data_IF_598576219122
#
_entry.id   IF_598576219122
#
_cell.length_a   1.000
_cell.length_b   1.000
_cell.length_c   1.000
_cell.angle_alpha   90.00
_cell.angle_beta   90.00
_cell.angle_gamma   90.00
#
_symmetry.space_group_name_H-M   'P 1'
#
loop_
_entity.id
_entity.type
_entity.pdbx_description
1 polymer ?
#
# COMPACT_ATOMS: atom_id res chain seq x y z
N UNK A 1 9.82 12.60 -33.10
CA UNK A 1 8.65 12.43 -32.57
C UNK A 1 8.08 13.73 -31.41
N UNK A 2 7.37 14.71 -31.41
CA UNK A 2 6.98 15.35 -29.90
C UNK A 2 6.53 14.32 -29.09
N UNK A 3 7.09 14.39 -27.58
CA UNK A 3 6.66 13.70 -26.92
C UNK A 3 4.76 13.53 -26.22
N UNK A 4 3.97 12.91 -26.00
CA UNK A 4 2.64 13.38 -25.77
C UNK A 4 2.74 14.12 -24.23
N UNK A 5 2.04 15.35 -23.96
CA UNK A 5 1.89 15.74 -23.00
C UNK A 5 2.03 14.92 -21.35
N UNK A 6 1.15 13.47 -21.60
CA UNK A 6 1.55 12.61 -20.78
C UNK A 6 2.70 11.89 -20.27
N UNK A 7 3.35 11.75 -21.69
CA UNK A 7 4.76 11.49 -21.25
C UNK A 7 5.83 12.28 -20.72
N UNK A 8 5.58 13.98 -21.20
CA UNK A 8 6.29 14.79 -20.27
C UNK A 8 5.49 15.16 -19.10
N UNK A 9 4.84 14.72 -18.88
CA UNK A 9 4.21 15.07 -16.88
C UNK A 9 4.79 13.77 -16.29
N UNK A 10 4.69 12.71 -17.16
CA UNK A 10 5.09 11.27 -16.42
C UNK A 10 6.88 11.85 -16.18
N UNK A 11 7.92 11.83 -17.00
CA UNK A 11 8.87 12.08 -17.21
C UNK A 11 9.63 13.32 -16.00
N UNK A 12 8.86 14.17 -15.83
CA UNK A 12 9.10 15.61 -14.97
C UNK A 12 8.63 14.52 -13.63
N UNK A 13 7.88 13.89 -13.19
CA UNK A 13 7.24 13.51 -12.02
C UNK A 13 8.14 12.33 -11.90
N UNK A 14 9.02 11.64 -12.50
CA UNK A 14 9.90 10.35 -12.22
C UNK A 14 11.02 10.73 -12.07
N UNK A 15 11.56 12.17 -12.67
CA UNK A 15 12.55 12.95 -12.17
C UNK A 15 12.70 13.60 -10.79
N UNK A 16 11.86 13.50 -10.20
CA UNK A 16 11.44 14.42 -9.00
C UNK A 16 10.86 13.15 -7.92
N UNK A 17 11.42 11.65 -8.12
CA UNK A 17 10.78 11.14 -7.60
C UNK A 17 9.87 9.83 -7.31
N UNK A 18 8.76 10.81 -8.80
CA UNK A 18 7.61 9.53 -8.58
C UNK A 18 7.58 8.55 -9.21
N UNK A 19 6.69 7.65 -9.59
CA UNK A 19 6.58 6.00 -9.73
C UNK A 19 5.81 5.74 -10.71
N UNK A 20 6.14 5.39 -11.93
CA UNK A 20 4.83 4.61 -12.51
C UNK A 20 4.56 3.26 -12.27
N UNK A 21 3.49 2.56 -12.03
CA UNK A 21 3.41 1.50 -11.40
C UNK A 21 1.92 0.83 -12.68
N UNK A 22 2.19 -0.34 -12.53
CA UNK A 22 1.16 -1.26 -13.03
C UNK A 22 0.64 -1.88 -12.30
N UNK A 23 -0.82 -1.91 -11.75
CA UNK A 23 -1.65 -3.00 -10.96
C UNK A 23 -2.82 -3.92 -11.56
N UNK A 24 -2.75 -4.89 -10.90
CA UNK A 24 -3.69 -6.02 -11.87
C UNK A 24 -4.42 -6.30 -10.84
N UNK A 25 -6.18 -5.42 -11.01
CA UNK A 25 -6.82 -5.68 -10.02
C UNK A 25 -7.95 -7.31 -10.82
N UNK A 26 -8.65 -8.18 -9.39
CA UNK A 26 -9.43 -9.27 -9.43
C UNK A 26 -10.54 -8.78 -8.80
N UNK A 27 -11.52 -9.03 -9.52
CA UNK A 27 -12.81 -8.84 -8.96
C UNK A 27 -13.95 -10.37 -8.73
N UNK A 28 -14.61 -10.69 -7.95
CA UNK A 28 -15.52 -11.97 -8.08
C UNK A 28 -16.84 -11.57 -7.45
N UNK A 29 -17.91 -11.50 -8.27
CA UNK A 29 -19.25 -11.61 -7.65
C UNK A 29 -20.20 -12.72 -8.38
N UNK A 30 -21.19 -13.00 -7.83
CA UNK A 30 -21.75 -13.85 -8.57
C UNK A 30 -23.41 -13.15 -9.15
N UNK A 31 -23.29 -11.79 -9.65
CA UNK A 31 -24.08 -11.00 -10.60
C UNK A 31 -23.33 -10.43 -11.66
N UNK A 32 -22.95 -11.00 -12.76
CA UNK A 32 -22.44 -10.56 -14.30
C UNK A 32 -22.49 -9.34 -14.45
N UNK A 33 -23.47 -8.25 -13.85
CA UNK A 33 -23.76 -7.15 -14.45
C UNK A 33 -23.15 -5.91 -13.33
N UNK A 34 -23.26 -6.75 -11.83
CA UNK A 34 -22.32 -5.74 -10.76
C UNK A 34 -20.79 -5.54 -10.94
N UNK A 35 -20.15 -6.30 -12.02
CA UNK A 35 -18.57 -6.49 -11.32
C UNK A 35 -18.26 -5.00 -12.50
N UNK A 36 -18.44 -4.97 -13.79
CA UNK A 36 -17.72 -3.98 -14.50
C UNK A 36 -18.23 -2.33 -13.67
N UNK A 37 -19.41 -2.14 -12.98
CA UNK A 37 -19.34 -1.48 -12.20
C UNK A 37 -19.05 -0.82 -10.64
N UNK A 38 -18.95 -1.69 -10.09
CA UNK A 38 -17.80 -2.23 -8.80
C UNK A 38 -16.33 -1.88 -9.45
N UNK A 39 -15.68 -2.18 -10.16
CA UNK A 39 -14.44 -2.31 -11.43
C UNK A 39 -14.04 -0.98 -11.36
N UNK A 40 -14.95 -0.24 -12.14
CA UNK A 40 -15.05 0.92 -12.18
C UNK A 40 -15.29 2.19 -11.08
N UNK A 41 -15.92 2.19 -10.60
CA UNK A 41 -16.24 2.49 -8.98
C UNK A 41 -15.13 2.39 -8.17
N UNK A 42 -14.39 1.01 -8.17
CA UNK A 42 -13.12 1.01 -7.45
C UNK A 42 -12.07 2.10 -8.06
N UNK A 43 -12.03 2.02 -9.46
CA UNK A 43 -10.55 2.54 -10.13
C UNK A 43 -11.04 4.22 -9.97
N UNK A 44 -11.98 4.65 -10.56
CA UNK A 44 -12.30 5.96 -10.90
C UNK A 44 -13.27 6.59 -9.56
N UNK A 45 -13.92 6.19 -8.43
CA UNK A 45 -13.86 7.14 -7.59
C UNK A 45 -13.39 6.66 -6.08
N UNK A 46 -12.12 5.70 -6.24
CA UNK A 46 -11.03 5.52 -4.98
C UNK A 46 -10.04 5.67 -5.30
N UNK A 47 -9.30 4.85 -6.32
CA UNK A 47 -8.30 4.80 -6.67
C UNK A 47 -7.69 6.02 -7.11
N UNK A 48 -8.42 6.74 -8.10
CA UNK A 48 -7.95 8.10 -8.74
C UNK A 48 -8.00 9.32 -7.34
N UNK A 49 -8.66 8.90 -6.78
CA UNK A 49 -9.12 10.06 -5.32
C UNK A 49 -7.73 9.63 -4.47
N UNK A 50 -6.98 8.48 -4.36
CA UNK A 50 -6.25 8.57 -3.55
C UNK A 50 -4.67 9.28 -3.70
N UNK A 51 -4.43 9.86 -2.02
CA UNK A 51 -3.31 10.69 -2.06
C UNK A 51 -2.19 10.61 -2.55
N UNK A 52 -1.70 11.06 -3.48
CA UNK A 52 -0.47 10.73 -4.38
C UNK A 52 -0.47 10.20 -5.67
N UNK A 53 -1.84 9.89 -6.23
CA UNK A 53 -2.27 9.57 -7.39
C UNK A 53 -2.04 10.66 -8.39
N UNK A 54 -1.58 11.20 -9.45
CA UNK A 54 -1.34 12.12 -10.39
C UNK A 54 -2.58 11.61 -11.27
N UNK A 55 -2.23 10.54 -11.97
CA UNK A 55 -3.12 10.20 -13.04
C UNK A 55 -3.77 8.94 -13.28
N UNK A 56 -4.49 8.00 -13.24
CA UNK A 56 -4.58 6.34 -13.84
C UNK A 56 -5.50 6.75 -15.40
N UNK A 57 -5.40 4.94 -15.91
CA UNK A 57 -5.08 4.83 -17.16
C UNK A 57 -5.65 3.28 -16.77
N UNK A 58 -6.49 2.72 -17.85
CA UNK A 58 -6.46 1.18 -17.90
C UNK A 58 -7.45 0.80 -18.39
N UNK A 59 -7.84 -0.45 -18.73
CA UNK A 59 -8.71 -1.67 -19.31
C UNK A 59 -9.33 -2.26 -18.47
N UNK A 60 -10.59 -2.77 -18.42
CA UNK A 60 -11.88 -3.39 -17.27
C UNK A 60 -12.09 -4.50 -18.17
N UNK A 61 -11.54 -5.75 -18.29
CA UNK A 61 -12.26 -7.08 -19.17
C UNK A 61 -13.36 -7.28 -18.60
N UNK A 62 -14.09 -7.93 -19.92
CA UNK A 62 -15.44 -8.61 -19.76
C UNK A 62 -15.64 -9.82 -18.40
N UNK A 63 -16.78 -9.50 -17.97
CA UNK A 63 -16.84 -10.54 -16.96
C UNK A 63 -17.31 -12.12 -17.65
N UNK A 64 -16.23 -13.19 -16.93
CA UNK A 64 -16.31 -14.36 -17.67
C UNK A 64 -16.89 -15.07 -16.31
N UNK A 65 -17.81 -16.35 -16.15
CA UNK A 65 -17.85 -17.24 -15.78
C UNK A 65 -16.95 -18.13 -15.21
N UNK A 66 -16.34 -18.10 -13.93
CA UNK A 66 -15.83 -19.27 -13.63
C UNK A 66 -15.48 -19.82 -12.44
N UNK A 67 -15.97 -21.17 -12.81
CA UNK A 67 -17.21 -22.08 -12.37
C UNK A 67 -18.42 -21.46 -11.98
N UNK A 68 -18.99 -21.12 -10.23
CA UNK A 68 -20.09 -20.84 -9.83
C UNK A 68 -20.16 -19.32 -9.90
N UNK A 69 -19.20 -18.57 -10.15
CA UNK A 69 -18.98 -16.79 -9.81
C UNK A 69 -18.48 -16.31 -11.35
N UNK A 70 -18.77 -15.19 -11.36
CA UNK A 70 -18.47 -14.39 -12.22
C UNK A 70 -17.13 -13.67 -11.84
N UNK A 71 -16.27 -13.90 -12.85
CA UNK A 71 -14.89 -12.65 -12.50
C UNK A 71 -14.89 -11.88 -13.24
N UNK A 72 -14.11 -10.47 -13.32
CA UNK A 72 -13.53 -9.86 -13.79
C UNK A 72 -12.00 -9.31 -13.73
N UNK A 73 -11.15 -8.81 -14.18
CA UNK A 73 -9.73 -8.76 -14.22
C UNK A 73 -9.78 -6.80 -14.68
N UNK A 74 -8.93 -6.10 -13.84
CA UNK A 74 -8.67 -4.88 -14.79
C UNK A 74 -6.97 -4.37 -14.31
N UNK A 75 -6.29 -4.31 -15.99
CA UNK A 75 -5.39 -3.94 -15.74
C UNK A 75 -4.90 -1.97 -15.56
N UNK A 76 -4.31 -1.57 -14.97
CA UNK A 76 -4.48 0.05 -14.22
C UNK A 76 -3.35 0.35 -14.50
N UNK A 77 -2.68 1.55 -15.04
CA UNK A 77 -1.53 2.34 -15.27
C UNK A 77 -1.36 3.00 -13.93
N UNK A 78 -0.48 3.45 -13.52
CA UNK A 78 -1.26 4.78 -12.36
C UNK A 78 0.22 5.56 -12.22
N UNK A 79 0.35 6.89 -12.02
CA UNK A 79 1.74 7.66 -11.72
C UNK A 79 1.10 8.21 -10.51
N UNK A 80 2.39 7.46 -9.78
CA UNK A 80 1.86 8.11 -8.46
C UNK A 80 3.29 9.44 -8.46
N UNK A 81 2.97 10.29 -6.78
CA UNK A 81 4.25 11.43 -6.46
C UNK A 81 5.56 10.83 -6.08
N UNK A 82 5.13 9.99 -5.50
CA UNK A 82 5.91 9.07 -4.38
C UNK A 82 6.27 7.53 -4.18
N UNK A 83 6.83 6.60 -3.45
CA UNK A 83 6.67 5.45 -3.55
C UNK A 83 6.20 4.81 -2.42
N UNK A 84 6.09 6.22 -1.00
CA UNK A 84 5.06 5.44 -0.01
C UNK A 84 3.71 5.29 -0.79
N UNK A 85 3.06 6.65 -1.39
CA UNK A 85 1.74 6.32 -2.23
C UNK A 85 1.37 5.24 -2.42
N UNK A 86 2.99 4.04 -3.47
CA UNK A 86 2.48 3.13 -3.85
C UNK A 86 1.91 2.19 -2.77
N UNK A 87 2.12 2.14 -1.39
CA UNK A 87 2.71 1.06 -0.29
C UNK A 87 0.59 1.35 0.35
N UNK A 88 0.23 2.31 0.68
CA UNK A 88 -1.03 2.63 0.31
C UNK A 88 -1.89 1.65 -0.15
N UNK A 89 -1.88 2.01 -1.60
CA UNK A 89 -2.41 1.76 -2.33
C UNK A 89 -2.61 0.28 -2.44
N UNK A 90 -1.16 -0.42 -2.38
CA UNK A 90 -1.05 -1.64 -2.75
C UNK A 90 -1.73 -2.39 -1.74
N UNK A 91 -1.62 -1.69 -0.10
CA UNK A 91 -2.06 -2.48 1.06
C UNK A 91 -4.14 -2.58 1.08
N UNK A 92 -4.32 -1.03 0.76
CA UNK A 92 -5.71 -0.97 0.94
C UNK A 92 -6.28 -1.70 -0.42
N UNK A 93 -5.81 -1.47 -1.65
CA UNK A 93 -6.57 -2.69 -2.80
C UNK A 93 -6.89 -4.11 -2.77
N UNK A 94 -5.15 -4.25 -2.46
CA UNK A 94 -4.52 -5.58 -2.64
C UNK A 94 -4.59 -6.31 -3.84
N UNK A 95 -4.15 -5.47 -4.60
CA UNK A 95 -4.04 -5.67 -6.03
C UNK A 95 -3.54 -7.47 -6.26
N UNK A 96 -4.15 -8.16 -7.38
CA UNK A 96 -3.22 -9.57 -7.73
C UNK A 96 -1.79 -9.42 -8.45
N UNK A 97 -1.66 -8.22 -8.83
CA UNK A 97 0.08 -7.97 -9.20
C UNK A 97 0.87 -6.54 -9.11
N UNK A 98 1.38 -6.00 -9.03
CA UNK A 98 2.41 -4.41 -9.13
C UNK A 98 3.28 -4.89 -9.67
N UNK A 99 3.67 -4.15 -10.80
CA UNK A 99 4.67 -3.72 -11.77
C UNK A 99 5.16 -2.70 -12.01
N UNK A 100 6.43 -2.62 -11.22
CA UNK A 100 6.69 -0.90 -11.47
C UNK A 100 7.55 -0.65 -12.90
N UNK A 101 6.94 0.13 -13.47
CA UNK A 101 7.15 0.27 -14.93
C UNK A 101 7.99 1.50 -15.30
N UNK A 102 8.29 2.47 -14.39
CA UNK A 102 9.00 3.93 -14.32
C UNK A 102 9.62 4.14 -12.80
N UNK A 103 10.87 4.68 -12.61
CA UNK A 103 11.80 3.69 -13.13
C UNK A 103 12.49 2.67 -13.97
N UNK A 104 13.11 2.43 -14.66
CA UNK A 104 13.50 1.17 -14.94
C UNK A 104 14.72 0.26 -14.09
N UNK A 105 15.34 1.26 -13.94
CA UNK A 105 16.81 0.58 -13.04
C UNK A 105 16.91 0.97 -11.92
N UNK A 106 16.84 2.09 -11.32
CA UNK A 106 16.94 2.12 -10.13
C UNK A 106 16.39 3.25 -9.04
N UNK A 107 16.35 3.27 -8.30
CA UNK A 107 15.31 3.98 -7.17
C UNK A 107 16.01 5.00 -6.13
N UNK A 108 16.37 5.89 -5.77
CA UNK A 108 17.20 5.99 -4.74
C UNK A 108 16.28 7.18 -3.35
N UNK A 109 16.12 6.43 -2.70
CA UNK A 109 16.14 6.94 -1.54
C UNK A 109 16.36 7.58 -0.27
N UNK A 110 15.98 8.83 -0.02
CA UNK A 110 16.87 9.19 1.40
C UNK A 110 16.14 8.89 2.31
N UNK A 111 16.93 8.56 3.55
CA UNK A 111 16.76 8.07 4.75
C UNK A 111 15.60 8.19 5.49
N UNK A 112 15.21 9.60 5.30
CA UNK A 112 13.96 10.05 6.07
C UNK A 112 12.98 9.09 5.27
N UNK A 113 13.06 9.08 3.81
CA UNK A 113 11.74 8.46 3.21
C UNK A 113 11.73 6.95 3.29
N UNK A 114 12.88 6.29 3.54
CA UNK A 114 12.66 5.07 4.02
C UNK A 114 12.48 4.82 5.47
N UNK A 115 12.36 6.04 6.37
CA UNK A 115 12.45 5.83 7.93
C UNK A 115 10.58 5.76 8.02
N UNK A 116 10.15 6.85 6.74
CA UNK A 116 8.45 7.28 6.69
C UNK A 116 8.26 5.53 6.01
N UNK A 117 8.51 5.01 5.49
CA UNK A 117 8.10 3.89 4.63
C UNK A 117 7.68 2.55 5.91
N UNK A 118 8.97 2.80 6.58
CA UNK A 118 8.98 2.26 7.58
C UNK A 118 8.27 1.97 8.36
N UNK A 119 7.66 3.10 8.85
CA UNK A 119 6.36 3.70 10.06
C UNK A 119 5.71 3.18 9.70
N UNK A 120 5.23 3.64 8.12
CA UNK A 120 3.78 3.53 7.56
C UNK A 120 3.40 2.05 7.62
N UNK A 121 4.64 1.20 7.18
CA UNK A 121 4.02 -0.70 6.94
C UNK A 121 3.79 -1.23 8.65
N UNK A 122 4.63 -0.16 9.33
CA UNK A 122 4.29 -0.73 10.95
C UNK A 122 2.95 -0.30 11.10
N UNK A 123 2.50 0.87 10.90
CA UNK A 123 1.30 1.46 11.49
C UNK A 123 0.35 -0.26 10.77
N UNK A 124 0.17 0.41 9.26
CA UNK A 124 -0.84 -0.59 8.67
C UNK A 124 -0.39 -2.17 9.47
N UNK A 125 0.23 -2.52 9.49
CA UNK A 125 0.58 -3.88 10.39
C UNK A 125 -0.29 -3.80 11.33
N UNK A 126 -0.46 -2.81 12.32
CA UNK A 126 -1.27 -2.60 13.41
C UNK A 126 -2.56 -2.61 13.46
N UNK A 127 -3.01 -2.01 12.09
CA UNK A 127 -4.33 -1.48 12.07
C UNK A 127 -4.66 -2.91 11.56
N UNK A 128 -4.17 -3.90 10.37
CA UNK A 128 -4.53 -5.19 10.25
C UNK A 128 -4.90 -6.13 11.36
N UNK A 129 -4.21 -5.99 12.31
CA UNK A 129 -3.56 -7.36 13.33
C UNK A 129 -4.98 -6.58 14.22
N UNK A 130 -5.10 -5.47 14.80
CA UNK A 130 -6.60 -5.33 15.34
C UNK A 130 -7.87 -5.84 14.78
N UNK A 131 -7.76 -4.93 13.41
CA UNK A 131 -8.70 -5.56 12.53
C UNK A 131 -9.20 -6.79 12.47
N UNK A 132 -7.90 -8.10 12.71
CA UNK A 132 -8.05 -9.55 12.70
C UNK A 132 -8.84 -9.59 14.20
N UNK A 133 -8.18 -9.03 15.56
CA UNK A 133 -8.12 -9.60 16.81
C UNK A 133 -9.86 -9.03 16.80
N UNK A 134 -10.21 -7.83 16.74
CA UNK A 134 -11.55 -7.78 16.35
C UNK A 134 -12.73 -8.13 15.38
N UNK A 135 -12.23 -8.96 14.88
CA UNK A 135 -13.48 -9.39 13.77
C UNK A 135 -13.21 -10.54 13.17
N UNK A 136 -12.23 -11.56 13.27
CA UNK A 136 -11.99 -12.26 12.92
C UNK A 136 -11.50 -13.84 13.96
N UNK A 137 -11.28 -13.48 14.69
CA UNK A 137 -10.54 -14.44 16.42
C UNK A 137 -11.42 -14.03 17.16
N UNK A 138 -12.01 -15.48 17.67
CA UNK A 138 -12.74 -15.89 18.73
C UNK A 138 -11.96 -16.88 19.42
N UNK A 139 -12.43 -16.92 20.58
CA UNK A 139 -12.18 -17.32 22.06
C UNK A 139 -10.78 -17.83 22.46
N UNK A 140 -10.12 -18.77 22.53
CA UNK A 140 -8.66 -19.23 23.15
C UNK A 140 -7.04 -18.39 21.62
N UNK A 141 -7.83 -18.25 20.19
CA UNK A 141 -7.01 -17.83 19.74
C UNK A 141 -6.74 -16.39 19.79
N UNK A 142 -8.39 -15.83 20.08
CA UNK A 142 -7.91 -13.88 20.27
C UNK A 142 -7.07 -13.91 21.84
N UNK A 143 -6.99 -14.32 22.78
CA UNK A 143 -6.49 -14.42 23.71
C UNK A 143 -4.90 -14.71 23.40
N UNK A 144 -4.73 -16.21 23.05
CA UNK A 144 -2.82 -16.21 22.54
C UNK A 144 -2.87 -14.93 21.75
N UNK A 145 -3.31 -14.31 20.84
CA UNK A 145 -2.94 -13.38 19.86
C UNK A 145 -2.89 -11.79 20.88
N UNK A 146 -3.91 -11.55 21.80
CA UNK A 146 -3.43 -10.30 22.54
C UNK A 146 -3.05 -10.65 23.33
N UNK A 147 -2.73 -11.10 24.09
CA UNK A 147 -0.74 -12.07 25.03
C UNK A 147 0.53 -11.44 24.06
N UNK A 148 -0.12 -12.27 22.66
CA UNK A 148 1.24 -11.93 21.87
C UNK A 148 1.78 -10.77 21.91
N UNK A 149 0.91 -9.85 21.12
CA UNK A 149 0.78 -8.16 21.08
C UNK A 149 0.88 -7.51 22.23
N UNK A 150 0.47 -7.75 23.57
CA UNK A 150 0.96 -7.18 24.63
C UNK A 150 2.34 -7.01 24.93
N UNK A 151 3.01 -8.77 25.05
CA UNK A 151 3.98 -8.52 25.33
C UNK A 151 4.99 -7.70 24.69
N UNK A 152 4.41 -7.45 23.04
CA UNK A 152 5.73 -6.78 22.40
C UNK A 152 5.81 -5.59 22.51
N UNK A 153 4.75 -4.95 23.08
CA UNK A 153 4.31 -3.42 23.46
C UNK A 153 5.13 -3.14 24.38
N UNK A 154 5.20 -4.10 25.53
CA UNK A 154 5.74 -3.95 26.81
C UNK A 154 7.21 -4.06 27.02
N UNK A 155 7.96 -5.16 25.90
CA UNK A 155 9.27 -5.00 25.68
C UNK A 155 9.37 -3.58 24.57
N UNK A 156 8.60 -3.31 23.78
CA UNK A 156 9.33 -2.26 23.07
C UNK A 156 9.38 -0.79 23.95
N UNK A 157 8.27 -0.82 25.09
CA UNK A 157 8.54 -0.04 25.96
C UNK A 157 9.60 0.05 26.76
N UNK A 158 9.86 -1.45 27.47
CA UNK A 158 11.04 -1.26 28.12
C UNK A 158 12.55 -0.63 27.25
N UNK A 159 12.65 -1.25 26.24
CA UNK A 159 13.78 -1.08 24.65
C UNK A 159 13.99 0.86 24.81
N UNK A 160 12.91 1.15 24.27
CA UNK A 160 12.99 2.62 24.88
C UNK A 160 13.42 3.48 26.16
N UNK A 161 12.53 2.74 27.23
CA UNK A 161 12.54 3.51 28.28
C UNK A 161 14.69 3.36 28.89
N UNK A 162 15.52 2.39 28.28
CA UNK A 162 16.41 1.53 28.58
C UNK A 162 17.61 2.48 28.06
N UNK A 163 16.99 2.56 26.41
CA UNK A 163 18.06 3.65 25.48
C UNK A 163 17.63 5.39 26.39
N UNK A 164 16.62 5.47 26.40
CA UNK A 164 16.23 7.22 27.27
C UNK A 164 17.73 6.79 28.48
N UNK A 165 17.31 6.21 29.32
CA UNK A 165 18.45 5.95 30.57
C UNK A 165 19.83 6.16 30.07
N UNK A 166 20.32 5.08 28.80
CA UNK A 166 21.79 5.18 28.74
C UNK A 166 22.13 6.76 28.10
N UNK A 167 21.78 7.72 27.74
CA UNK A 167 21.37 8.92 27.23
C UNK A 167 21.55 9.77 28.13
N UNK A 168 21.82 9.30 29.27
CA UNK A 168 21.73 10.74 30.44
C UNK A 168 22.78 10.90 31.22
N UNK A 169 24.14 9.95 30.90
CA UNK A 169 25.68 9.91 31.12
C UNK A 169 26.14 10.00 30.52
N UNK A 170 26.49 11.50 29.86
CA UNK A 170 27.70 12.42 29.24
C UNK A 170 28.57 13.04 30.22
N UNK A 171 29.01 12.33 30.88
CA UNK A 171 30.48 13.30 32.15
C UNK A 171 31.01 14.01 31.23
N UNK A 172 31.04 14.85 31.11
CA UNK A 172 31.92 15.97 30.48
C UNK A 172 33.03 15.97 31.50
N UNK A 173 34.08 15.24 31.06
CA UNK A 173 35.76 15.75 31.98
C UNK A 173 35.60 17.21 31.96
N UNK A 174 36.07 17.78 33.48
CA UNK A 174 36.60 19.00 33.45
C UNK A 174 37.47 19.11 32.66
#
# INVERSE_FOLDING_TARGET
MAKSEVDQITDEKIAKGGVLVKFYFDMQHKEKEKLQPLMADLINERLMKEKGVIYCYGAIEEPMLVKDVYSTSATVTVLFDSFLSIINVAFNYAPAGVEIMKPTKEMTFRIFDLHAILMDLSQLSVTYSRYMLEHVLKGEDLETVSKALEGRAELGRKLIEKKSADQEDPQIPK
#
